data_IF_041791826440
#
_entry.id   IF_041791826440
#
_cell.length_a   1.000
_cell.length_b   1.000
_cell.length_c   1.000
_cell.angle_alpha   90.00
_cell.angle_beta   90.00
_cell.angle_gamma   90.00
#
_symmetry.space_group_name_H-M   'P 1'
#
loop_
_entity.id
_entity.type
_entity.pdbx_description
1 polymer ?
#
# COMPACT_ATOMS: atom_id res chain seq x y z
N UNK A 1 11.92 12.73 3.70
CA UNK A 1 13.01 12.41 3.17
C UNK A 1 11.88 10.86 2.51
N UNK A 2 12.20 10.61 1.54
CA UNK A 2 11.04 9.19 1.11
C UNK A 2 12.49 8.19 0.76
N UNK A 3 11.70 6.91 1.47
CA UNK A 3 12.50 5.88 1.45
C UNK A 3 12.60 5.30 0.16
N UNK A 4 13.52 4.51 0.15
CA UNK A 4 13.53 4.01 -1.75
C UNK A 4 14.21 2.68 -1.07
N UNK A 5 13.33 1.79 -2.35
CA UNK A 5 13.44 0.34 -1.99
C UNK A 5 14.18 0.02 -3.39
N UNK A 6 14.59 -1.21 -3.19
CA UNK A 6 15.04 -1.82 -4.72
C UNK A 6 14.23 -2.92 -4.74
N UNK A 7 13.85 -3.24 -6.02
CA UNK A 7 12.58 -3.83 -5.98
C UNK A 7 13.21 -4.76 -7.54
N UNK A 8 12.27 -6.13 -7.68
CA UNK A 8 12.07 -6.34 -8.92
C UNK A 8 10.96 -5.78 -10.19
N UNK A 9 11.14 -6.22 -11.16
CA UNK A 9 10.13 -5.86 -12.16
C UNK A 9 8.73 -5.79 -11.79
N UNK A 10 8.31 -6.82 -11.98
CA UNK A 10 7.00 -6.96 -11.27
C UNK A 10 6.93 -7.57 -9.63
N UNK A 11 6.45 -6.35 -8.96
CA UNK A 11 6.30 -6.36 -7.24
C UNK A 11 4.93 -6.49 -6.69
N UNK A 12 4.91 -6.61 -5.63
CA UNK A 12 3.60 -6.71 -4.86
C UNK A 12 3.78 -5.66 -3.52
N UNK A 13 2.97 -4.75 -3.22
CA UNK A 13 3.32 -3.57 -2.30
C UNK A 13 2.24 -3.99 -1.23
N UNK A 14 1.94 -4.09 -0.10
CA UNK A 14 1.53 -4.07 0.68
C UNK A 14 1.50 -2.65 2.17
N UNK A 15 0.87 -2.08 2.49
CA UNK A 15 0.88 -1.02 3.36
C UNK A 15 0.03 -1.37 4.33
N UNK A 16 0.05 -1.11 5.69
CA UNK A 16 -0.99 -1.73 7.09
C UNK A 16 -0.84 -0.52 8.06
N UNK A 17 -2.23 0.39 8.02
CA UNK A 17 -1.86 1.16 9.22
C UNK A 17 -2.65 0.17 10.58
N UNK A 18 -2.16 0.36 11.84
CA UNK A 18 -2.91 -0.27 12.72
C UNK A 18 -3.93 1.14 13.06
N UNK A 19 -5.49 0.89 14.00
CA UNK A 19 -5.81 1.75 14.20
C UNK A 19 -5.03 2.61 15.39
N UNK A 20 -4.19 3.70 15.16
CA UNK A 20 -3.98 4.74 16.60
C UNK A 20 -4.15 5.59 16.51
N UNK A 21 -4.42 5.67 18.12
CA UNK A 21 -5.34 6.45 19.16
C UNK A 21 -5.08 7.62 19.83
N UNK A 22 -3.89 8.16 19.00
CA UNK A 22 -3.89 9.76 19.49
C UNK A 22 -4.02 10.87 18.61
N UNK A 23 -4.43 11.17 17.57
CA UNK A 23 -5.15 12.45 16.98
C UNK A 23 -5.89 11.74 15.42
N UNK A 24 -6.90 12.20 15.08
CA UNK A 24 -7.69 11.62 14.16
C UNK A 24 -7.50 12.73 12.52
N UNK A 25 -6.50 13.57 13.35
CA UNK A 25 -5.56 14.23 11.74
C UNK A 25 -4.64 13.86 11.49
N UNK A 26 -4.16 12.41 12.27
CA UNK A 26 -2.59 11.59 11.49
C UNK A 26 -3.12 10.76 10.49
N UNK A 27 -4.54 10.21 10.50
CA UNK A 27 -5.29 9.30 9.71
C UNK A 27 -5.42 9.43 8.33
N UNK A 28 -5.61 10.33 8.14
CA UNK A 28 -5.98 10.60 6.70
C UNK A 28 -4.73 11.32 5.75
N UNK A 29 -4.23 10.57 5.28
CA UNK A 29 -2.66 11.11 4.26
C UNK A 29 -3.00 10.34 3.11
N UNK A 30 -2.20 10.87 2.11
CA UNK A 30 -2.04 9.91 0.36
C UNK A 30 -0.71 9.43 0.62
N UNK A 31 -1.08 8.09 -0.26
CA UNK A 31 -0.03 6.99 -0.73
C UNK A 31 0.31 7.14 -1.79
N UNK A 32 1.42 7.72 -1.87
CA UNK A 32 2.05 7.94 -3.79
C UNK A 32 2.99 7.13 -4.15
N UNK A 33 3.13 6.61 -4.97
CA UNK A 33 3.98 6.03 -5.43
C UNK A 33 4.48 6.38 -6.81
N UNK A 34 5.76 6.34 -6.31
CA UNK A 34 6.93 7.41 -7.94
C UNK A 34 6.48 8.44 -7.98
N UNK A 35 6.06 9.38 -7.42
CA UNK A 35 5.39 10.85 -6.87
C UNK A 35 4.00 10.39 -7.55
N UNK A 36 3.35 9.50 -8.03
CA UNK A 36 2.18 9.55 -8.80
C UNK A 36 0.71 8.68 -7.39
N UNK A 37 -0.15 9.88 -7.58
CA UNK A 37 -1.43 9.52 -6.26
C UNK A 37 -1.59 8.20 -6.38
N UNK A 38 -1.86 6.75 -5.57
CA UNK A 38 -2.07 5.74 -5.22
C UNK A 38 -3.80 5.92 -4.74
N UNK A 39 -3.93 6.07 -3.24
CA UNK A 39 -4.77 6.14 -2.62
C UNK A 39 -4.42 7.31 -1.30
N UNK A 40 -5.83 7.83 -0.88
CA UNK A 40 -5.92 8.18 0.00
C UNK A 40 -5.99 7.14 1.11
N UNK A 41 -5.53 7.00 2.12
CA UNK A 41 -5.86 6.42 4.05
C UNK A 41 -6.75 7.68 4.61
N UNK A 42 -7.78 6.42 5.02
CA UNK A 42 -8.79 7.16 5.70
C UNK A 42 -8.88 6.03 6.93
N UNK A 43 -8.24 5.89 8.44
CA UNK A 43 -8.08 5.25 9.38
C UNK A 43 -8.75 5.92 10.33
N UNK A 44 -9.70 7.21 10.18
CA UNK A 44 -10.49 7.95 11.29
C UNK A 44 -11.78 6.82 11.96
N UNK A 45 -12.14 6.04 11.60
CA UNK A 45 -13.43 5.03 11.65
C UNK A 45 -13.15 3.77 12.69
N UNK A 46 -12.02 3.44 11.83
CA UNK A 46 -11.94 1.93 11.89
C UNK A 46 -10.81 1.38 13.22
N UNK A 47 -11.89 1.71 14.19
CA UNK A 47 -10.77 1.74 15.70
C UNK A 47 -10.58 0.08 16.67
N UNK A 48 -10.99 -0.51 15.06
CA UNK A 48 -10.52 -2.38 15.26
C UNK A 48 -10.15 -3.10 14.24
N UNK A 49 -9.93 -2.11 13.26
CA UNK A 49 -9.48 -2.48 12.34
C UNK A 49 -8.20 -2.64 11.42
N UNK A 50 -7.38 -3.37 11.01
CA UNK A 50 -6.22 -2.96 10.08
C UNK A 50 -6.41 -2.63 8.61
N UNK A 51 -6.01 -1.48 8.62
CA UNK A 51 -6.43 -0.88 7.06
C UNK A 51 -5.29 -1.08 6.09
N UNK A 52 -5.76 -2.06 5.35
CA UNK A 52 -4.16 -2.30 4.59
C UNK A 52 -4.91 -1.92 3.12
N UNK A 53 -3.95 -1.72 2.35
CA UNK A 53 -4.29 -1.37 0.90
C UNK A 53 -3.14 -1.76 -0.02
N UNK A 54 -3.26 -2.72 -1.23
CA UNK A 54 -2.01 -3.71 -1.68
C UNK A 54 -2.15 -2.92 -3.21
N UNK A 55 -0.59 -3.29 -4.34
CA UNK A 55 -0.75 -3.03 -5.18
C UNK A 55 -0.08 -3.80 -5.80
N UNK A 56 -0.21 -4.13 -7.18
CA UNK A 56 1.13 -4.69 -7.93
C UNK A 56 1.46 -3.92 -9.32
N UNK A 57 2.26 -3.61 -9.30
CA UNK A 57 3.03 -2.60 -10.13
C UNK A 57 4.26 -2.83 -10.95
N UNK A 58 4.27 -2.43 -12.44
CA UNK A 58 6.04 -2.53 -12.91
C UNK A 58 6.76 -1.72 -12.92
N UNK A 59 7.72 -1.82 -11.99
CA UNK A 59 8.90 -0.73 -11.51
C UNK A 59 9.88 -0.41 -12.95
N UNK A 60 9.49 0.64 -13.19
CA UNK A 60 10.45 0.91 -14.44
C UNK A 60 11.81 1.41 -14.31
N UNK A 61 12.53 1.57 -13.04
CA UNK A 61 13.68 1.42 -12.84
C UNK A 61 13.95 0.47 -11.77
N UNK A 62 15.54 0.07 -11.21
CA UNK A 62 15.89 -0.50 -10.41
C UNK A 62 15.13 -0.18 -9.01
N UNK A 63 14.87 0.69 -8.79
CA UNK A 63 14.21 1.58 -7.43
C UNK A 63 12.72 1.89 -7.63
N UNK A 64 12.06 1.49 -6.25
CA UNK A 64 10.66 2.89 -6.27
C UNK A 64 10.97 3.59 -5.08
N UNK A 65 10.07 4.70 -4.87
CA UNK A 65 9.80 5.31 -4.06
C UNK A 65 8.50 5.39 -3.55
N UNK A 66 8.07 5.43 -2.25
CA UNK A 66 6.63 5.35 -1.52
C UNK A 66 6.74 6.56 -0.76
N UNK A 67 5.55 6.93 -0.77
CA UNK A 67 5.65 8.24 -0.41
C UNK A 67 4.37 8.43 0.59
N UNK A 68 4.25 8.77 2.41
CA UNK A 68 3.41 9.33 2.56
C UNK A 68 3.09 10.92 2.78
N UNK A 69 2.24 11.42 1.95
CA UNK A 69 1.87 12.75 1.64
C UNK A 69 0.77 13.49 3.18
N UNK A 70 1.06 14.21 3.40
CA UNK A 70 0.21 15.01 4.44
C UNK A 70 -0.88 15.80 2.91
N UNK A 71 -2.11 15.24 3.64
CA UNK A 71 -3.50 16.03 2.78
C UNK A 71 -3.64 17.32 3.79
N UNK A 72 -3.17 17.63 5.08
CA UNK A 72 -3.60 18.89 6.17
C UNK A 72 -2.11 19.41 7.16
N UNK A 73 -2.45 20.50 7.21
CA UNK A 73 -0.96 21.33 7.63
C UNK A 73 -0.80 20.09 8.94
N UNK A 74 0.58 19.91 9.88
CA UNK A 74 0.82 19.66 11.13
C UNK A 74 0.28 18.02 11.05
N UNK A 75 0.02 17.24 10.03
CA UNK A 75 -0.55 15.74 10.11
C UNK A 75 0.87 15.40 10.08
N UNK A 76 0.84 14.08 10.40
CA UNK A 76 1.73 13.12 11.03
C UNK A 76 1.63 11.82 10.22
N UNK A 77 1.45 11.55 8.81
CA UNK A 77 1.39 10.19 8.14
C UNK A 77 2.14 8.95 9.20
N UNK A 78 1.17 8.55 9.12
CA UNK A 78 1.99 6.86 9.95
C UNK A 78 1.23 5.67 9.63
N UNK A 79 2.34 4.40 9.23
CA UNK A 79 2.20 3.18 8.49
C UNK A 79 2.51 2.43 9.41
N UNK A 80 2.01 0.95 9.99
CA UNK A 80 2.72 0.23 10.86
C UNK A 80 3.40 -0.98 10.18
N UNK A 81 2.87 -1.09 9.05
CA UNK A 81 3.96 -2.24 8.34
C UNK A 81 3.66 -1.76 6.51
N UNK A 82 4.93 -2.22 6.00
CA UNK A 82 5.22 -2.37 4.48
C UNK A 82 5.66 -3.57 4.10
N UNK A 83 4.72 -4.06 3.67
CA UNK A 83 5.74 -5.15 2.92
C UNK A 83 5.61 -4.84 1.08
N UNK A 84 7.35 -5.60 0.25
CA UNK A 84 7.27 -5.37 -0.38
C UNK A 84 8.01 -6.46 -1.10
N UNK A 85 6.90 -7.45 -2.29
CA UNK A 85 7.86 -8.29 -2.37
C UNK A 85 7.91 -8.73 -4.27
N UNK A 86 8.93 -8.92 -4.29
CA UNK A 86 9.28 -9.65 -5.92
C UNK A 86 7.95 -10.61 -6.50
N UNK A 87 7.49 -10.84 -8.01
CA UNK A 87 6.77 -11.52 -8.34
C UNK A 87 7.44 -12.35 -9.57
N UNK A 88 7.10 -13.09 -10.13
CA UNK A 88 7.27 -13.49 -11.14
C UNK A 88 6.71 -12.95 -12.43
N UNK A 89 7.40 -12.78 -13.53
CA UNK A 89 6.84 -11.99 -14.56
C UNK A 89 5.65 -12.35 -14.84
N UNK A 90 4.98 -14.17 -15.17
CA UNK A 90 3.75 -14.14 -15.68
C UNK A 90 2.80 -14.41 -14.89
N UNK A 91 2.87 -13.98 -13.79
CA UNK A 91 2.29 -14.13 -12.63
C UNK A 91 0.52 -13.27 -12.81
N UNK A 92 0.48 -12.12 -13.85
CA UNK A 92 -0.14 -11.11 -13.71
C UNK A 92 -0.01 -10.80 -15.15
N UNK A 93 0.03 -11.79 -15.86
CA UNK A 93 0.40 -11.29 -17.83
C UNK A 93 -0.89 -11.01 -18.75
N UNK A 94 -1.96 -11.20 -17.81
CA UNK A 94 -3.19 -10.68 -18.75
C UNK A 94 -3.56 -9.25 -18.07
N UNK A 95 -2.57 -8.77 -17.13
CA UNK A 95 -2.55 -7.04 -17.04
C UNK A 95 -1.72 -6.46 -18.06
N UNK A 96 -2.20 -4.89 -18.15
CA UNK A 96 -1.42 -4.25 -19.00
C UNK A 96 0.04 -4.05 -18.26
N UNK A 97 1.28 -4.29 -18.84
CA UNK A 97 2.62 -3.95 -18.41
C UNK A 97 2.40 -2.38 -17.71
N UNK A 98 1.88 -1.20 -17.79
CA UNK A 98 2.47 0.28 -17.69
C UNK A 98 1.37 0.54 -16.50
N UNK A 99 0.02 -0.31 -15.89
CA UNK A 99 -0.69 -0.28 -15.45
C UNK A 99 -0.49 -0.77 -13.54
N UNK A 100 -0.76 -0.25 -12.33
CA UNK A 100 -1.11 -0.68 -11.21
C UNK A 100 -2.50 -1.39 -11.26
N UNK A 101 -1.98 -3.04 -10.53
CA UNK A 101 -3.39 -3.02 -10.34
C UNK A 101 -3.61 -3.18 -8.78
N UNK A 102 -4.84 -2.01 -8.12
CA UNK A 102 -5.04 -1.78 -7.41
C UNK A 102 -6.01 -3.34 -6.36
N UNK A 103 -5.52 -3.54 -5.00
CA UNK A 103 -6.51 -4.94 -4.70
C UNK A 103 -7.53 -3.97 -4.18
N UNK A 104 -8.36 -5.18 -4.23
CA UNK A 104 -9.79 -4.94 -4.38
C UNK A 104 -10.59 -5.42 -3.25
N UNK A 105 -10.55 -6.84 -3.33
CA UNK A 105 -10.61 -7.55 -1.97
C UNK A 105 -9.98 -9.07 -2.14
N UNK A 106 -9.41 -9.25 -1.37
CA UNK A 106 -9.04 -10.98 -0.88
C UNK A 106 -9.80 -11.70 -0.23
N UNK A 107 -9.94 -12.93 -1.03
CA UNK A 107 -10.95 -13.96 -0.32
C UNK A 107 -10.26 -15.56 -0.55
N UNK A 108 -9.93 -15.68 0.80
CA UNK A 108 -9.83 -17.40 0.86
C UNK A 108 -11.33 -18.29 1.15
N UNK A 109 -11.67 -18.68 0.26
CA UNK A 109 -12.46 -19.27 -0.21
C UNK A 109 -12.29 -20.69 0.67
N UNK A 110 -13.11 -21.15 0.85
CA UNK A 110 -13.34 -22.64 2.29
C UNK A 110 -12.33 -22.75 2.90
N UNK A 111 -11.61 -21.52 3.38
CA UNK A 111 -10.62 -21.29 4.96
C UNK A 111 -11.88 -20.91 5.85
N UNK A 112 -11.36 -21.29 6.81
CA UNK A 112 -11.76 -21.65 8.06
C UNK A 112 -11.12 -19.81 8.91
N UNK A 113 -10.32 -19.50 8.53
CA UNK A 113 -9.32 -18.55 9.21
C UNK A 113 -9.46 -17.47 8.04
N UNK A 114 -9.08 -16.34 8.47
CA UNK A 114 -8.42 -15.10 8.03
C UNK A 114 -7.05 -15.05 7.80
N UNK A 115 -6.59 -15.53 6.35
CA UNK A 115 -5.25 -15.68 6.11
C UNK A 115 -4.62 -13.75 5.67
N UNK A 116 -3.67 -13.95 7.15
CA UNK A 116 -3.11 -12.12 7.11
C UNK A 116 -1.52 -13.14 6.67
N UNK A 117 -1.11 -11.93 5.42
CA UNK A 117 -0.18 -11.54 4.76
C UNK A 117 0.97 -10.90 5.83
#
# INVERSE_FOLDING_TARGET
>A
MMPTFRVANLSFLKYSTMPYVRDEQSQVFDLQFDGNYWATVNAIHTLYEIVSYGAIFTVKANNTSICLAQTMPNQVPFISALELRSLLPDMYSQAAPNYAMFLNLWVAYGANDTISI
#
